data_IF_362474299699
#
_entry.id   IF_362474299699
#
_cell.length_a   1.000
_cell.length_b   1.000
_cell.length_c   1.000
_cell.angle_alpha   90.00
_cell.angle_beta   90.00
_cell.angle_gamma   90.00
#
_symmetry.space_group_name_H-M   'P 1'
#
loop_
_entity.id
_entity.type
_entity.pdbx_description
1 polymer ?
#
# COMPACT_ATOMS: atom_id res chain seq x y z
N UNK A 1 -7.23 -12.25 82.52
CA UNK A 1 -6.72 -11.58 81.95
C UNK A 1 -5.74 -11.51 80.81
N UNK A 2 -5.67 -11.17 79.66
CA UNK A 2 -4.48 -10.78 78.71
C UNK A 2 -3.44 -11.81 78.78
N UNK A 3 -2.95 -12.09 76.98
CA UNK A 3 -3.05 -11.34 75.99
C UNK A 3 -2.33 -12.27 74.57
N UNK A 4 -2.83 -13.02 73.76
CA UNK A 4 -2.70 -13.38 72.74
C UNK A 4 -1.43 -12.67 71.71
N UNK A 5 -0.07 -13.03 71.60
CA UNK A 5 0.95 -12.66 70.92
C UNK A 5 -0.09 -12.90 68.71
N UNK A 6 0.16 -11.82 68.43
CA UNK A 6 0.39 -11.87 66.93
C UNK A 6 1.05 -11.28 66.60
N UNK A 7 2.01 -11.69 65.62
CA UNK A 7 3.20 -10.82 64.78
C UNK A 7 2.62 -10.79 63.29
N UNK A 8 2.14 -9.36 63.32
CA UNK A 8 2.11 -9.09 61.88
C UNK A 8 3.49 -8.60 61.02
N UNK A 9 3.20 -9.42 60.18
CA UNK A 9 4.38 -9.59 59.11
C UNK A 9 3.78 -8.64 58.28
N UNK A 10 5.17 -7.04 57.80
CA UNK A 10 5.01 -5.88 56.99
C UNK A 10 5.55 -6.21 55.97
N UNK A 11 4.55 -6.85 54.99
CA UNK A 11 4.81 -7.00 53.43
C UNK A 11 4.77 -5.60 53.00
N UNK A 12 5.72 -5.22 52.47
CA UNK A 12 6.18 -3.69 51.59
C UNK A 12 5.50 -4.32 50.18
N UNK A 13 4.91 -3.78 49.89
CA UNK A 13 4.56 -3.85 48.47
C UNK A 13 4.66 -2.45 47.69
N UNK A 14 6.29 -2.68 46.79
CA UNK A 14 6.94 -2.17 45.57
C UNK A 14 6.07 -1.55 44.89
N UNK A 15 5.11 -0.81 44.51
CA UNK A 15 4.28 -0.42 43.34
C UNK A 15 5.37 0.11 41.85
N UNK A 16 6.16 -0.98 41.30
CA UNK A 16 6.56 -0.09 40.07
C UNK A 16 5.41 0.10 39.31
N UNK A 17 5.91 1.91 39.61
CA UNK A 17 4.85 2.82 38.97
C UNK A 17 5.95 3.17 37.22
N UNK A 18 5.88 2.56 36.39
CA UNK A 18 6.14 2.14 35.05
C UNK A 18 5.98 3.58 34.27
N UNK A 19 5.88 4.91 35.02
CA UNK A 19 5.87 5.93 34.22
C UNK A 19 6.19 6.06 33.17
N UNK A 20 6.24 5.62 32.15
CA UNK A 20 7.42 5.92 30.61
C UNK A 20 6.98 7.10 30.15
N UNK A 21 7.49 8.67 30.42
CA UNK A 21 7.24 9.53 30.24
C UNK A 21 8.05 9.70 29.08
N UNK A 22 7.77 8.84 27.56
CA UNK A 22 7.77 9.07 26.68
C UNK A 22 7.09 10.58 26.38
N UNK A 23 8.13 11.98 25.86
CA UNK A 23 7.68 12.57 25.45
C UNK A 23 7.16 12.10 23.74
N UNK A 24 6.72 12.66 23.08
CA UNK A 24 6.31 12.59 21.91
C UNK A 24 7.35 12.87 20.73
N UNK A 25 7.74 12.04 19.91
CA UNK A 25 8.66 12.37 18.98
C UNK A 25 8.04 13.66 18.30
N UNK A 26 9.40 14.80 17.70
CA UNK A 26 8.96 15.85 17.20
C UNK A 26 9.35 15.21 15.71
N UNK A 27 8.42 14.84 14.96
CA UNK A 27 8.50 14.74 13.26
C UNK A 27 8.80 16.35 12.91
N UNK A 28 9.87 16.17 11.89
CA UNK A 28 9.90 16.84 11.16
C UNK A 28 8.33 17.42 9.68
N UNK A 29 7.50 18.12 9.70
CA UNK A 29 6.61 18.34 8.68
C UNK A 29 6.94 18.84 7.24
N UNK A 30 6.20 18.09 6.09
CA UNK A 30 6.23 18.72 4.85
C UNK A 30 4.87 18.80 4.18
N UNK A 31 4.41 19.36 3.03
CA UNK A 31 3.63 19.10 2.42
C UNK A 31 2.26 20.17 2.79
N UNK A 32 1.01 20.21 2.34
CA UNK A 32 -0.23 21.03 2.52
C UNK A 32 -1.23 20.06 2.21
N UNK A 33 -2.58 20.50 2.79
CA UNK A 33 -3.61 20.21 2.49
C UNK A 33 -4.43 21.28 1.88
N UNK A 34 -4.20 21.22 0.61
CA UNK A 34 -5.15 22.07 -0.39
C UNK A 34 -7.02 21.74 -0.74
N UNK A 35 -7.80 22.42 0.09
CA UNK A 35 -9.06 22.54 -0.38
C UNK A 35 -9.72 22.68 -2.04
N UNK A 36 -10.27 22.01 -2.03
CA UNK A 36 -10.62 22.31 -3.45
C UNK A 36 -12.28 22.37 -3.37
N UNK A 37 -13.19 21.85 -2.43
CA UNK A 37 -14.49 21.51 -2.03
C UNK A 37 -14.72 21.79 -0.23
N UNK A 38 -15.31 22.27 -0.19
CA UNK A 38 -15.90 22.54 1.19
C UNK A 38 -16.05 20.71 2.68
N UNK A 39 -16.35 19.91 1.77
CA UNK A 39 -17.03 18.09 2.28
C UNK A 39 -15.43 17.91 2.71
N UNK A 40 -14.35 18.46 2.14
CA UNK A 40 -13.09 18.09 2.32
C UNK A 40 -12.86 18.26 3.95
N UNK A 41 -13.20 19.11 4.76
CA UNK A 41 -13.16 19.32 6.26
C UNK A 41 -13.79 18.57 7.02
N UNK A 42 -15.06 17.59 6.49
CA UNK A 42 -14.92 16.29 7.11
C UNK A 42 -14.24 15.16 6.93
N UNK A 43 -13.20 15.42 6.52
CA UNK A 43 -12.17 14.18 5.84
C UNK A 43 -10.74 14.58 6.72
N UNK A 44 -10.70 16.08 6.10
CA UNK A 44 -9.38 16.09 7.01
C UNK A 44 -9.14 17.48 7.50
N UNK A 45 -8.23 17.76 8.50
CA UNK A 45 -8.09 18.90 8.81
C UNK A 45 -7.20 19.90 8.03
N UNK A 46 -7.53 21.18 7.19
CA UNK A 46 -6.41 21.78 6.60
C UNK A 46 -5.59 22.30 7.20
N UNK A 47 -5.21 22.64 8.24
CA UNK A 47 -4.19 22.86 9.40
C UNK A 47 -3.53 21.45 9.42
N UNK A 48 -3.46 20.23 9.29
CA UNK A 48 -2.61 19.62 9.34
C UNK A 48 -1.48 19.45 8.38
N UNK A 49 -0.36 18.26 9.03
CA UNK A 49 0.55 18.48 8.06
C UNK A 49 0.91 17.08 7.92
N UNK A 50 1.93 16.70 6.79
CA UNK A 50 2.24 15.58 6.89
C UNK A 50 3.74 15.36 8.01
N UNK A 51 3.52 14.49 8.75
CA UNK A 51 4.74 13.77 9.55
C UNK A 51 5.62 12.85 8.75
N UNK A 52 7.00 13.18 8.68
CA UNK A 52 7.98 12.20 8.20
C UNK A 52 8.47 11.10 9.24
N UNK A 53 7.65 10.32 9.32
CA UNK A 53 7.80 9.06 9.97
C UNK A 53 8.97 8.19 9.79
N UNK A 54 9.53 8.18 8.52
CA UNK A 54 10.45 7.31 8.22
C UNK A 54 11.29 8.24 6.82
N UNK A 55 12.76 7.87 6.57
CA UNK A 55 13.33 8.46 5.53
C UNK A 55 14.38 8.04 4.90
N UNK A 56 14.84 7.81 3.64
CA UNK A 56 16.13 7.52 3.36
C UNK A 56 16.20 6.28 2.53
N UNK A 57 14.81 5.84 1.78
CA UNK A 57 14.59 4.86 1.00
C UNK A 57 14.26 5.33 -0.42
N UNK A 58 15.15 3.77 -1.28
CA UNK A 58 15.38 4.46 -3.00
C UNK A 58 13.90 4.78 -3.46
N UNK A 59 12.94 3.94 -2.73
CA UNK A 59 11.69 4.12 -3.43
C UNK A 59 10.70 3.14 -2.88
N UNK A 60 10.05 3.78 -1.79
CA UNK A 60 9.21 3.76 -0.67
C UNK A 60 7.51 3.08 -1.28
N UNK A 61 7.17 1.91 -0.96
CA UNK A 61 6.34 1.61 -1.74
C UNK A 61 5.24 0.52 -0.63
N UNK A 62 3.70 0.19 -1.17
CA UNK A 62 2.93 -0.53 -0.71
C UNK A 62 3.10 -0.71 0.87
N UNK A 63 2.50 0.92 1.46
CA UNK A 63 2.49 0.70 2.70
C UNK A 63 1.28 -0.31 2.96
N UNK A 64 1.29 -1.44 4.66
CA UNK A 64 0.03 -1.70 4.95
C UNK A 64 0.17 -1.87 6.63
N UNK A 65 -1.04 -1.45 6.64
CA UNK A 65 -1.07 -1.29 8.42
C UNK A 65 -1.14 -2.66 9.16
N UNK A 66 -0.76 -3.19 9.78
CA UNK A 66 -1.08 -4.10 10.83
C UNK A 66 -1.63 -3.91 12.59
N UNK A 67 -2.94 -3.91 12.33
CA UNK A 67 -3.47 -4.08 13.31
C UNK A 67 -2.97 -4.61 14.49
N UNK A 68 -2.53 -5.73 14.58
CA UNK A 68 -2.94 -6.65 15.61
C UNK A 68 -1.24 -6.43 16.28
N UNK A 69 -0.40 -5.84 15.39
CA UNK A 69 1.25 -5.76 15.75
C UNK A 69 1.51 -4.41 15.89
N UNK A 70 0.41 -3.22 15.95
CA UNK A 70 0.56 -1.50 15.81
C UNK A 70 1.89 -1.55 15.26
N UNK A 71 1.91 -1.73 13.60
CA UNK A 71 3.05 -1.56 13.14
C UNK A 71 2.84 -1.14 11.96
N UNK A 72 3.22 -0.40 10.84
CA UNK A 72 3.35 -0.30 9.73
C UNK A 72 4.19 -0.75 9.05
N UNK A 73 4.55 -1.62 7.88
CA UNK A 73 5.33 -2.09 6.99
C UNK A 73 5.06 -1.22 5.89
N UNK A 74 6.36 -1.27 4.74
CA UNK A 74 6.13 -1.10 3.72
C UNK A 74 7.76 -1.38 2.87
N UNK A 75 7.55 -1.60 1.64
CA UNK A 75 8.65 -2.14 0.64
C UNK A 75 9.80 -0.98 0.34
N UNK A 76 11.01 -1.06 0.32
CA UNK A 76 12.17 -0.58 -0.53
C UNK A 76 12.16 -1.15 -1.80
N UNK A 77 11.49 -0.82 -2.80
CA UNK A 77 11.66 -1.69 -4.14
C UNK A 77 13.00 -1.86 -4.51
N UNK A 78 14.15 -1.35 -5.08
CA UNK A 78 15.21 -1.11 -5.34
C UNK A 78 15.84 -1.95 -4.13
N UNK A 79 16.15 -1.77 -3.14
CA UNK A 79 16.45 -2.31 -2.14
C UNK A 79 16.19 -3.85 -1.44
N UNK A 80 15.29 -4.51 -2.08
CA UNK A 80 14.52 -5.53 -2.21
C UNK A 80 14.34 -6.08 -0.27
N UNK A 81 13.95 -5.17 0.59
CA UNK A 81 13.57 -5.36 1.96
C UNK A 81 12.65 -4.62 1.68
N UNK A 82 11.57 -5.45 3.09
CA UNK A 82 10.46 -4.64 3.96
C UNK A 82 11.06 -4.15 4.76
N UNK A 83 10.53 -2.69 5.42
CA UNK A 83 10.65 -2.30 6.18
C UNK A 83 9.03 -2.48 7.44
N UNK A 84 9.45 -1.92 8.63
CA UNK A 84 8.18 -1.59 9.57
C UNK A 84 8.75 -0.31 10.19
N UNK A 85 7.54 -0.07 10.81
CA UNK A 85 7.82 1.21 11.33
C UNK A 85 6.73 1.10 12.44
N UNK A 86 7.21 1.15 13.86
CA UNK A 86 6.45 1.87 14.87
C UNK A 86 6.40 2.83 15.73
N UNK A 87 5.65 3.48 16.77
CA UNK A 87 6.08 4.41 17.42
C UNK A 87 7.00 4.38 18.35
N UNK A 88 7.09 3.55 18.74
CA UNK A 88 7.99 3.08 19.86
C UNK A 88 9.46 3.10 19.62
N UNK A 89 9.84 2.30 18.73
CA UNK A 89 11.25 2.28 17.72
C UNK A 89 11.44 2.66 16.66
N UNK A 90 10.65 3.04 15.84
CA UNK A 90 10.35 3.82 14.37
C UNK A 90 11.00 2.54 13.28
N UNK A 91 11.99 3.43 12.62
CA UNK A 91 12.46 2.47 11.09
C UNK A 91 13.27 1.29 11.59
N UNK A 92 12.81 0.30 11.13
CA UNK A 92 13.55 -1.18 11.43
C UNK A 92 13.09 -1.85 9.73
N UNK A 93 14.59 -3.10 9.76
CA UNK A 93 14.22 -3.98 8.86
C UNK A 93 12.93 -5.10 8.89
N UNK A 94 12.17 -5.42 8.15
CA UNK A 94 11.40 -6.30 8.58
C UNK A 94 11.37 -7.28 7.95
N UNK A 95 11.36 -7.77 6.06
CA UNK A 95 11.81 -8.76 5.89
C UNK A 95 13.11 -8.66 4.39
N UNK A 96 13.75 -9.32 4.61
CA UNK A 96 14.77 -9.17 3.48
C UNK A 96 15.33 -10.77 3.14
N UNK A 97 15.50 -11.20 1.95
CA UNK A 97 14.48 -10.45 0.80
C UNK A 97 13.35 -10.36 0.65
N UNK A 98 12.61 -9.15 -0.16
CA UNK A 98 11.28 -9.50 -0.32
C UNK A 98 10.43 -9.54 -1.25
N UNK A 99 11.36 -9.57 -2.64
CA UNK A 99 11.18 -10.01 -3.99
C UNK A 99 11.99 -10.82 -4.47
N UNK A 100 13.12 -10.79 -5.18
CA UNK A 100 13.62 -11.58 -5.44
C UNK A 100 14.52 -12.59 -4.65
N UNK A 101 14.32 -14.24 -4.81
CA UNK A 101 15.27 -14.53 -3.74
C UNK A 101 16.19 -15.67 -4.79
N UNK A 102 16.60 -14.98 -5.79
CA UNK A 102 17.41 -15.96 -6.35
C UNK A 102 19.27 -15.64 -5.66
N UNK A 103 20.20 -16.47 -5.80
CA UNK A 103 21.58 -16.61 -5.34
C UNK A 103 22.18 -15.05 -6.05
N UNK A 104 22.04 -14.70 -7.14
CA UNK A 104 23.04 -14.34 -7.79
C UNK A 104 22.36 -12.62 -7.48
N UNK A 105 22.97 -11.35 -8.05
CA UNK A 105 22.71 -10.14 -7.59
C UNK A 105 21.56 -9.78 -8.87
N UNK A 106 20.24 -9.63 -8.57
CA UNK A 106 19.50 -9.36 -9.48
C UNK A 106 19.97 -8.20 -10.38
N UNK A 107 19.64 -8.55 -11.62
CA UNK A 107 19.64 -7.31 -12.80
C UNK A 107 18.46 -6.01 -13.12
N UNK A 108 17.52 -6.04 -12.23
CA UNK A 108 16.41 -5.60 -12.19
C UNK A 108 16.65 -4.27 -11.23
N UNK A 109 16.50 -3.06 -11.79
CA UNK A 109 16.70 -1.85 -10.87
C UNK A 109 15.55 -1.98 -9.17
N UNK A 110 14.27 -2.81 -9.65
CA UNK A 110 13.86 -2.80 -8.40
C UNK A 110 13.03 -4.43 -8.31
N UNK A 111 13.77 -5.20 -7.87
CA UNK A 111 14.01 -6.56 -7.78
C UNK A 111 13.08 -7.06 -6.63
N UNK A 112 12.48 -6.28 -5.72
CA UNK A 112 11.55 -6.19 -4.52
C UNK A 112 10.57 -6.53 -4.26
N UNK A 113 9.75 -6.53 -2.85
CA UNK A 113 8.15 -6.47 -3.13
C UNK A 113 7.59 -5.30 -3.39
N UNK A 114 6.84 -4.93 -3.98
CA UNK A 114 6.14 -3.75 -4.46
C UNK A 114 4.83 -3.81 -3.74
N UNK A 115 3.58 -3.20 -4.02
CA UNK A 115 2.62 -3.85 -2.94
C UNK A 115 2.69 -5.33 -1.96
N UNK A 116 1.50 -4.87 -1.18
CA UNK A 116 1.44 -5.80 0.54
C UNK A 116 0.16 -5.47 0.57
N UNK A 117 -0.47 -6.60 0.81
CA UNK A 117 -1.73 -6.91 1.10
C UNK A 117 -1.99 -7.95 2.14
N UNK A 118 -3.01 -8.33 2.82
CA UNK A 118 -4.04 -9.16 3.81
C UNK A 118 -4.66 -10.00 2.82
N UNK A 119 -4.14 -11.51 3.13
CA UNK A 119 -5.47 -12.44 3.24
C UNK A 119 -6.57 -12.52 3.89
N UNK A 120 -7.40 -13.24 3.76
CA UNK A 120 -8.74 -13.24 4.61
C UNK A 120 -8.26 -13.93 5.94
N UNK A 121 -7.40 -14.50 5.87
CA UNK A 121 -6.87 -15.13 7.06
C UNK A 121 -5.63 -14.03 7.83
N UNK A 122 -5.36 -13.11 7.48
CA UNK A 122 -4.29 -12.49 7.99
C UNK A 122 -3.05 -12.60 7.82
N UNK A 123 -2.69 -13.42 6.39
CA UNK A 123 -1.51 -13.54 6.49
C UNK A 123 -0.83 -12.53 5.27
N UNK A 124 0.37 -12.59 5.00
CA UNK A 124 1.20 -11.59 4.13
C UNK A 124 0.86 -12.19 3.07
N UNK A 125 0.36 -11.54 1.90
CA UNK A 125 0.69 -11.32 0.50
C UNK A 125 1.07 -10.03 -0.17
N UNK A 126 2.14 -10.58 -0.81
CA UNK A 126 3.25 -9.63 -1.96
C UNK A 126 2.90 -9.75 -3.00
N UNK A 127 2.80 -8.45 -4.07
CA UNK A 127 3.25 -8.23 -5.00
C UNK A 127 4.80 -8.48 -5.83
N UNK A 128 5.61 -9.57 -5.89
CA UNK A 128 6.98 -9.88 -5.67
C UNK A 128 7.55 -9.43 -7.38
N UNK A 129 8.02 -8.72 -7.63
CA UNK A 129 8.70 -8.10 -8.82
C UNK A 129 9.84 -8.88 -9.18
N UNK A 130 11.00 -9.35 -8.56
CA UNK A 130 12.04 -10.28 -8.96
C UNK A 130 11.66 -11.58 -9.28
N UNK A 131 10.53 -12.16 -8.38
CA UNK A 131 10.10 -13.69 -8.72
C UNK A 131 9.15 -13.62 -9.77
N UNK A 132 8.44 -12.65 -9.96
CA UNK A 132 7.47 -12.09 -11.00
C UNK A 132 6.24 -13.12 -10.72
N UNK A 133 5.45 -13.01 -9.33
CA UNK A 133 5.09 -13.73 -8.75
C UNK A 133 4.17 -12.80 -7.75
N UNK A 134 2.81 -13.53 -7.89
CA UNK A 134 2.12 -12.78 -6.21
C UNK A 134 2.14 -14.44 -5.52
N UNK A 135 2.59 -14.17 -3.84
CA UNK A 135 3.00 -14.68 -3.11
C UNK A 135 2.69 -14.62 -1.78
N UNK A 136 2.60 -15.48 -1.05
CA UNK A 136 2.15 -15.46 0.47
C UNK A 136 2.86 -15.84 1.13
N UNK A 137 3.54 -14.79 1.94
CA UNK A 137 4.44 -15.04 3.12
C UNK A 137 4.38 -16.80 4.15
N UNK A 138 4.98 -17.66 4.04
CA UNK A 138 4.73 -18.86 5.15
C UNK A 138 5.25 -18.47 6.43
N UNK A 139 5.13 -17.35 7.20
CA UNK A 139 5.53 -17.02 8.22
C UNK A 139 4.85 -16.09 9.20
N UNK A 140 4.69 -15.96 10.32
CA UNK A 140 4.11 -15.36 11.43
C UNK A 140 4.54 -13.55 11.15
N UNK A 141 3.61 -12.87 10.93
CA UNK A 141 3.89 -11.20 11.10
C UNK A 141 4.55 -11.02 12.14
N UNK A 142 4.77 -11.49 13.74
CA UNK A 142 5.75 -11.11 14.26
C UNK A 142 7.00 -11.52 14.22
N UNK A 143 7.32 -12.99 13.48
CA UNK A 143 8.60 -13.29 13.02
C UNK A 143 8.56 -13.42 11.29
N UNK A 144 8.92 -12.38 11.04
CA UNK A 144 8.83 -13.26 9.57
C UNK A 144 9.94 -13.58 8.89
N UNK A 145 9.14 -14.14 7.65
CA UNK A 145 10.82 -14.98 7.20
C UNK A 145 10.62 -15.07 5.44
N UNK A 146 11.75 -15.05 4.55
CA UNK A 146 11.80 -15.09 3.31
C UNK A 146 11.58 -16.43 2.77
N UNK A 147 10.23 -17.06 3.09
CA UNK A 147 9.03 -18.22 2.66
C UNK A 147 8.35 -17.87 2.04
N UNK A 148 7.77 -18.34 0.72
CA UNK A 148 6.58 -18.14 0.35
C UNK A 148 5.86 -19.10 -0.16
N UNK A 149 4.89 -19.36 -0.04
CA UNK A 149 4.19 -19.88 -1.01
C UNK A 149 3.35 -19.33 -2.29
N UNK A 150 3.46 -19.68 -3.55
CA UNK A 150 3.12 -18.79 -4.97
C UNK A 150 1.88 -19.16 -4.78
N UNK A 151 1.00 -18.09 -5.06
CA UNK A 151 -0.17 -17.62 -5.16
C UNK A 151 -0.95 -17.84 -6.73
N UNK A 152 0.21 -17.20 -7.68
CA UNK A 152 0.10 -16.81 -9.12
C UNK A 152 1.45 -16.81 -9.42
N UNK A 153 2.19 -17.49 -10.95
CA UNK A 153 3.23 -16.70 -10.84
C UNK A 153 3.12 -17.09 -12.59
N UNK A 154 1.84 -17.21 -13.40
CA UNK A 154 2.00 -18.10 -14.77
C UNK A 154 0.21 -17.06 -15.40
N UNK A 155 -0.03 -16.38 -16.17
CA UNK A 155 -1.19 -17.02 -16.93
C UNK A 155 -1.18 -17.41 -18.45
N UNK A 156 -1.91 -18.47 -18.57
CA UNK A 156 -1.77 -19.15 -19.95
C UNK A 156 0.14 -19.59 -20.20
N UNK A 157 0.59 -20.05 -19.09
CA UNK A 157 1.28 -21.15 -19.50
C UNK A 157 2.80 -19.82 -19.08
N UNK A 158 2.48 -18.39 -19.53
CA UNK A 158 3.59 -17.38 -19.20
C UNK A 158 3.45 -16.40 -18.16
N UNK A 159 4.67 -16.09 -17.39
CA UNK A 159 5.68 -15.60 -16.71
C UNK A 159 4.84 -14.45 -16.73
N UNK A 160 3.86 -13.79 -15.63
CA UNK A 160 3.75 -12.49 -15.45
C UNK A 160 4.49 -11.83 -15.86
N UNK A 161 4.78 -9.95 -16.03
CA UNK A 161 5.38 -8.82 -16.15
C UNK A 161 6.48 -9.11 -14.83
N UNK A 162 5.40 -8.20 -13.59
CA UNK A 162 6.04 -8.05 -12.51
C UNK A 162 4.58 -7.53 -12.01
N UNK A 163 4.22 -8.53 -11.20
CA UNK A 163 2.87 -8.36 -10.04
C UNK A 163 3.28 -6.67 -9.58
N UNK A 164 2.39 -5.84 -9.15
CA UNK A 164 2.93 -4.52 -8.97
C UNK A 164 1.92 -4.04 -7.48
N UNK A 165 0.21 -4.05 -7.76
CA UNK A 165 -0.84 -3.69 -6.39
C UNK A 165 -1.69 -4.43 -6.43
N UNK A 166 -2.17 -5.30 -5.20
CA UNK A 166 -2.96 -5.97 -5.11
C UNK A 166 -4.13 -5.93 -4.26
N UNK A 167 -5.55 -6.27 -4.31
CA UNK A 167 -6.77 -6.38 -3.22
C UNK A 167 -7.24 -7.70 -3.55
N UNK A 168 -7.81 -8.32 -2.05
CA UNK A 168 -8.71 -9.19 -1.92
C UNK A 168 -9.97 -9.10 -2.01
N UNK A 169 -10.64 -9.63 -2.25
CA UNK A 169 -12.31 -9.50 -2.15
C UNK A 169 -13.03 -9.89 -0.94
N UNK A 170 -14.04 -9.56 -0.23
CA UNK A 170 -15.10 -10.61 1.22
C UNK A 170 -14.68 -12.53 0.61
N UNK A 171 -14.78 -12.41 -0.75
CA UNK A 171 -15.10 -13.94 -1.26
C UNK A 171 -13.40 -14.69 -0.95
N UNK A 172 -12.11 -13.65 -0.70
CA UNK A 172 -11.03 -14.43 -0.47
C UNK A 172 -10.49 -14.41 -1.98
N UNK A 173 -11.02 -14.02 -3.16
CA UNK A 173 -10.34 -13.87 -4.43
C UNK A 173 -9.11 -12.88 -4.41
N UNK A 174 -8.27 -12.94 -5.50
CA UNK A 174 -6.72 -12.13 -5.08
C UNK A 174 -7.12 -11.24 -6.73
N UNK A 175 -7.06 -10.14 -6.38
CA UNK A 175 -7.13 -8.80 -7.85
C UNK A 175 -5.76 -8.36 -8.00
N UNK A 176 -5.31 -8.71 -9.19
CA UNK A 176 -4.12 -7.52 -9.03
C UNK A 176 -3.41 -7.33 -10.54
N UNK A 177 -2.35 -5.94 -10.31
CA UNK A 177 -2.33 -5.78 -11.94
C UNK A 177 -0.65 -5.70 -12.16
N UNK A 178 -0.46 -6.47 -13.28
CA UNK A 178 0.77 -6.40 -14.40
C UNK A 178 1.43 -5.82 -14.90
N UNK A 179 2.12 -4.41 -14.62
CA UNK A 179 2.90 -3.60 -15.30
C UNK A 179 4.17 -4.62 -15.59
N UNK A 180 5.14 -3.52 -16.84
CA UNK A 180 6.39 -4.09 -16.03
C UNK A 180 7.43 -3.86 -15.56
N UNK A 181 7.12 -2.89 -14.53
CA UNK A 181 7.97 -1.62 -13.83
C UNK A 181 9.31 -2.75 -13.33
N UNK A 182 8.89 -3.85 -13.21
CA UNK A 182 10.10 -5.02 -12.04
C UNK A 182 10.84 -5.63 -13.21
N UNK A 183 10.61 -5.64 -14.65
CA UNK A 183 11.71 -6.02 -15.63
C UNK A 183 12.93 -5.08 -15.47
N UNK A 184 13.79 -5.58 -16.63
CA UNK A 184 15.12 -4.70 -16.45
C UNK A 184 15.19 -3.66 -17.04
N UNK A 185 14.00 -3.70 -18.36
CA UNK A 185 14.18 -2.61 -19.00
C UNK A 185 13.24 -1.32 -18.59
N UNK A 186 11.99 -2.32 -17.69
CA UNK A 186 10.91 -1.12 -17.29
C UNK A 186 10.03 -0.84 -17.77
N UNK A 187 9.82 -1.75 -19.13
CA UNK A 187 9.00 -1.24 -20.13
C UNK A 187 8.75 -2.23 -20.93
N UNK A 188 7.42 -1.90 -22.08
CA UNK A 188 7.32 -3.18 -22.80
C UNK A 188 8.40 -4.07 -23.51
N UNK A 189 9.12 -3.03 -24.01
CA UNK A 189 10.43 -3.68 -25.05
C UNK A 189 11.45 -4.93 -24.20
N UNK A 190 10.93 -5.46 -23.34
CA UNK A 190 11.92 -5.97 -22.26
C UNK A 190 11.80 -7.68 -23.02
N UNK A 191 13.11 -8.33 -23.55
CA UNK A 191 13.37 -9.24 -23.79
C UNK A 191 12.63 -10.45 -23.01
N UNK A 192 12.48 -10.26 -21.59
CA UNK A 192 12.06 -11.35 -20.95
C UNK A 192 10.16 -11.48 -20.36
N UNK A 193 9.57 -10.12 -21.20
CA UNK A 193 8.40 -10.19 -21.50
C UNK A 193 7.72 -11.35 -22.06
N UNK A 194 7.00 -12.06 -21.09
CA UNK A 194 6.37 -13.17 -22.02
C UNK A 194 4.77 -12.68 -22.47
N UNK A 195 3.74 -12.23 -21.86
CA UNK A 195 2.94 -11.64 -21.70
C UNK A 195 2.32 -10.35 -22.34
N UNK A 196 2.03 -10.09 -23.83
CA UNK A 196 2.30 -8.52 -24.88
C UNK A 196 1.59 -7.69 -24.60
N UNK A 197 0.37 -8.13 -23.25
CA UNK A 197 -0.15 -6.95 -22.59
C UNK A 197 -0.10 -6.67 -21.22
N UNK A 198 -0.09 -5.33 -20.35
CA UNK A 198 -0.35 -5.08 -19.01
C UNK A 198 -1.79 -5.83 -18.61
N UNK A 199 -1.83 -5.97 -17.52
CA UNK A 199 -3.40 -6.47 -17.18
C UNK A 199 -3.66 -6.48 -15.73
N UNK A 200 -5.12 -6.30 -15.84
CA UNK A 200 -5.70 -6.87 -14.37
C UNK A 200 -6.15 -8.01 -14.39
N UNK A 201 -6.02 -9.00 -13.31
CA UNK A 201 -5.83 -10.00 -13.02
C UNK A 201 -7.12 -10.10 -11.51
N UNK A 202 -7.39 -11.88 -11.79
CA UNK A 202 -7.71 -11.99 -10.31
C UNK A 202 -7.26 -13.53 -10.56
N UNK A 203 -7.14 -14.12 -9.33
CA UNK A 203 -7.35 -15.26 -8.89
C UNK A 203 -8.13 -15.66 -8.00
N UNK A 204 -8.87 -16.93 -8.43
CA UNK A 204 -10.24 -17.37 -7.57
C UNK A 204 -9.17 -18.15 -6.42
N UNK A 205 -9.95 -18.75 -5.31
CA UNK A 205 -9.91 -19.24 -4.19
C UNK A 205 -9.17 -21.10 -4.16
N UNK A 206 -9.67 -21.07 -6.06
CA UNK A 206 -9.62 -22.48 -6.34
C UNK A 206 -8.10 -22.98 -7.37
N UNK A 207 -7.39 -21.55 -7.07
CA UNK A 207 -5.89 -20.74 -7.97
C UNK A 207 -5.87 -20.48 -9.22
N UNK A 208 -7.64 -20.95 -9.69
CA UNK A 208 -7.65 -20.20 -11.35
C UNK A 208 -6.98 -18.71 -11.60
N UNK A 209 -6.48 -18.44 -12.75
CA UNK A 209 -6.31 -16.78 -12.69
C UNK A 209 -7.12 -16.63 -14.34
N UNK A 210 -7.67 -15.34 -13.75
CA UNK A 210 -8.58 -14.61 -15.13
C UNK A 210 -7.52 -13.31 -15.58
N UNK A 211 -7.98 -13.28 -16.58
CA UNK A 211 -7.38 -11.51 -17.35
C UNK A 211 -8.86 -10.84 -16.90
N UNK A 212 -9.13 -10.05 -16.17
CA UNK A 212 -10.56 -9.00 -16.53
C UNK A 212 -9.91 -8.08 -17.16
N UNK A 213 -8.60 -7.52 -17.53
CA UNK A 213 -8.60 -6.26 -18.49
C UNK A 213 -7.43 -5.88 -18.63
N UNK A 214 -7.21 -6.06 -20.01
CA UNK A 214 -5.53 -5.25 -21.01
C UNK A 214 -5.93 -3.82 -21.50
N UNK A 215 -7.19 -3.65 -20.79
CA UNK A 215 -7.70 -2.11 -21.96
C UNK A 215 -6.64 -1.10 -21.11
N UNK A 216 -5.67 -1.04 -19.87
CA UNK A 216 -5.03 -0.26 -19.31
C UNK A 216 -3.45 -0.43 -20.06
N UNK A 217 -2.77 0.83 -20.10
CA UNK A 217 -1.57 0.38 -20.59
C UNK A 217 -0.95 0.11 -19.43
N UNK A 218 -0.66 0.73 -18.33
CA UNK A 218 0.58 0.41 -17.44
C UNK A 218 -0.88 0.59 -15.78
N UNK A 219 -1.04 -0.67 -15.80
CA UNK A 219 -1.97 -0.26 -14.71
C UNK A 219 -1.38 -0.49 -13.40
N UNK A 220 -1.81 -0.03 -12.20
CA UNK A 220 -1.06 0.28 -11.37
C UNK A 220 -1.97 0.25 -9.85
N UNK A 221 -2.18 0.93 -8.99
CA UNK A 221 -3.01 0.97 -7.60
C UNK A 221 -4.43 0.24 -7.82
N UNK A 222 -5.22 -0.54 -7.50
CA UNK A 222 -5.89 -0.80 -7.09
C UNK A 222 -7.15 -1.00 -6.21
N UNK A 223 -8.17 -0.70 -5.77
CA UNK A 223 -9.47 -1.00 -4.73
C UNK A 223 -10.54 -0.98 -5.57
N UNK A 224 -11.38 -2.11 -4.27
CA UNK A 224 -12.47 -2.18 -4.56
C UNK A 224 -13.37 -0.67 -3.69
N UNK A 225 -14.69 -0.35 -4.51
CA UNK A 225 -15.87 0.74 -3.41
C UNK A 225 -16.34 -0.39 -1.87
N UNK A 226 -16.62 -0.02 -1.19
CA UNK A 226 -16.98 -0.69 0.09
C UNK A 226 -17.76 -2.24 -0.30
N UNK A 227 -18.48 -1.57 -1.31
CA UNK A 227 -19.79 -2.72 -1.38
C UNK A 227 -19.13 -3.50 -2.69
N UNK A 228 -18.03 -3.72 -2.78
CA UNK A 228 -17.22 -4.51 -3.83
C UNK A 228 -17.99 -4.41 -5.46
N UNK A 229 -18.78 -3.52 -5.81
CA UNK A 229 -19.33 -3.27 -7.20
C UNK A 229 -18.92 -2.92 -7.91
N UNK A 230 -17.96 -1.82 -7.54
CA UNK A 230 -16.96 -0.92 -8.36
C UNK A 230 -15.28 -1.39 -7.69
N UNK A 231 -14.76 -1.75 -9.23
CA UNK A 231 -13.14 -1.72 -8.75
C UNK A 231 -12.53 -0.28 -9.94
N UNK A 232 -11.97 0.10 -8.70
CA UNK A 232 -10.86 1.55 -9.53
C UNK A 232 -9.26 0.73 -9.49
N UNK A 233 -8.63 1.20 -10.79
CA UNK A 233 -7.66 0.95 -11.41
C UNK A 233 -6.81 2.36 -11.63
N UNK A 234 -5.70 3.21 -10.93
CA UNK A 234 -4.64 3.48 -11.77
C UNK A 234 -4.00 3.15 -12.88
N UNK A 235 -3.42 4.14 -13.69
CA UNK A 235 -3.10 4.08 -14.80
C UNK A 235 -1.47 4.98 -14.91
N UNK A 236 -0.60 4.30 -14.97
CA UNK A 236 1.17 5.12 -14.53
C UNK A 236 1.48 5.40 -15.85
N UNK A 237 0.28 5.64 -16.98
CA UNK A 237 0.96 6.11 -17.97
C UNK A 237 1.05 7.70 -18.63
N UNK A 238 1.91 8.42 -19.01
CA UNK A 238 2.65 9.60 -19.32
C UNK A 238 1.17 10.38 -20.03
N UNK A 239 0.96 9.38 -20.86
CA UNK A 239 -0.05 9.71 -21.89
C UNK A 239 -1.52 9.32 -21.76
N UNK A 240 -1.83 8.51 -20.66
CA UNK A 240 -2.63 8.39 -20.13
C UNK A 240 -3.18 8.50 -18.71
N UNK A 241 -2.29 9.59 -18.29
CA UNK A 241 -2.84 9.42 -16.71
C UNK A 241 -3.86 9.48 -16.00
N UNK A 242 -5.08 8.41 -15.73
CA UNK A 242 -5.89 8.78 -15.76
C UNK A 242 -5.91 7.06 -14.43
N UNK A 243 -7.22 7.63 -13.55
CA UNK A 243 -7.90 6.70 -12.66
C UNK A 243 -9.51 5.92 -13.50
N UNK A 244 -9.01 4.92 -13.43
CA UNK A 244 -10.72 4.25 -14.23
C UNK A 244 -11.17 2.87 -13.38
N UNK A 245 -12.75 3.73 -13.89
CA UNK A 245 -13.26 2.71 -12.47
C UNK A 245 -13.88 1.82 -13.42
N UNK A 246 -15.00 0.52 -13.05
CA UNK A 246 -15.30 -0.70 -13.63
C UNK A 246 -16.62 -1.27 -12.69
N UNK A 247 -17.50 -1.27 -13.15
CA UNK A 247 -18.47 -2.01 -12.40
C UNK A 247 -18.13 -3.81 -12.88
N UNK A 248 -18.16 -4.66 -11.56
CA UNK A 248 -17.73 -5.64 -11.13
C UNK A 248 -18.98 -6.56 -11.61
N UNK A 249 -18.76 -7.49 -13.12
CA UNK A 249 -19.66 -8.99 -13.24
C UNK A 249 -19.38 -10.03 -12.84
N UNK A 250 -19.24 -10.97 -12.27
CA UNK A 250 -18.85 -12.37 -11.69
C UNK A 250 -17.31 -11.97 -11.68
N UNK A 251 -16.82 -12.98 -12.67
CA UNK A 251 -15.57 -12.77 -13.69
C UNK A 251 -14.97 -12.09 -14.29
N UNK A 252 -15.77 -10.91 -14.80
CA UNK A 252 -15.44 -9.77 -15.49
C UNK A 252 -15.83 -8.94 -15.27
N UNK A 253 -14.78 -7.76 -16.12
CA UNK A 253 -15.12 -5.96 -15.62
C UNK A 253 -16.10 -5.81 -16.91
N UNK A 254 -17.14 -4.85 -16.46
CA UNK A 254 -17.87 -4.05 -17.19
C UNK A 254 -18.26 -2.12 -17.31
N UNK A 255 -18.50 -1.61 -18.33
CA UNK A 255 -19.11 -0.13 -18.07
C UNK A 255 -17.56 0.66 -17.67
N UNK A 256 -16.46 -0.16 -18.13
CA UNK A 256 -15.10 0.98 -18.00
C UNK A 256 -15.05 2.53 -18.10
N UNK A 257 -15.01 3.52 -17.45
CA UNK A 257 -14.62 4.78 -17.93
C UNK A 257 -13.56 5.46 -16.68
N UNK A 258 -13.58 6.48 -17.11
CA UNK A 258 -12.41 7.41 -16.72
C UNK A 258 -13.18 8.07 -15.32
N UNK A 259 -12.96 7.63 -14.12
CA UNK A 259 -13.10 8.38 -12.99
C UNK A 259 -12.76 9.53 -12.70
N UNK A 260 -11.40 9.78 -12.85
CA UNK A 260 -10.67 11.25 -13.32
C UNK A 260 -9.72 11.17 -14.17
N UNK A 261 -9.07 12.30 -14.51
CA UNK A 261 -8.11 12.35 -15.62
C UNK A 261 -7.20 13.14 -15.11
N UNK A 262 -5.78 13.16 -14.78
CA UNK A 262 -4.99 14.23 -14.50
C UNK A 262 -3.81 14.29 -16.09
N UNK A 263 -4.64 14.24 -16.92
CA UNK A 263 -4.09 15.33 -18.20
C UNK A 263 -3.98 16.45 -18.13
N UNK A 264 -2.88 17.03 -18.12
CA UNK A 264 -2.29 18.41 -18.34
C UNK A 264 -2.66 19.18 -16.40
N UNK A 265 -2.31 17.96 -15.57
CA UNK A 265 -2.00 18.14 -14.42
C UNK A 265 -0.64 18.19 -13.85
N UNK A 266 0.30 17.58 -14.91
CA UNK A 266 1.61 17.59 -14.63
C UNK A 266 2.60 18.59 -14.48
N UNK A 267 2.21 19.44 -15.35
CA UNK A 267 3.28 20.80 -14.90
C UNK A 267 4.15 21.07 -13.50
N UNK A 268 5.29 20.92 -13.85
CA UNK A 268 6.11 20.97 -12.64
C UNK A 268 6.01 19.92 -11.48
N UNK A 269 4.73 19.52 -11.53
CA UNK A 269 4.75 18.38 -9.99
C UNK A 269 5.31 17.12 -10.60
N UNK A 270 5.47 16.32 -9.48
CA UNK A 270 6.17 14.38 -9.84
C UNK A 270 5.17 13.78 -9.57
N UNK A 271 5.17 12.37 -10.04
CA UNK A 271 4.28 11.32 -9.91
C UNK A 271 3.39 11.25 -10.81
N UNK A 272 3.13 9.79 -11.28
CA UNK A 272 1.74 9.72 -11.95
C UNK A 272 0.15 8.86 -11.11
N UNK A 273 -0.93 8.77 -11.46
CA UNK A 273 -1.66 7.92 -10.94
C UNK A 273 -1.24 6.37 -10.24
N UNK A 274 -1.03 6.34 -9.26
CA UNK A 274 -0.11 5.02 -8.67
C UNK A 274 -0.63 4.48 -7.76
N UNK A 275 -0.39 4.12 -6.41
CA UNK A 275 -1.22 3.63 -5.63
C UNK A 275 -2.68 4.57 -4.76
N UNK A 276 -3.15 3.91 -4.45
CA UNK A 276 -4.53 4.23 -4.08
C UNK A 276 -5.07 3.64 -2.81
N UNK A 277 -6.08 3.92 -2.08
CA UNK A 277 -7.03 3.77 -1.11
C UNK A 277 -8.45 4.12 -0.55
N UNK A 278 -9.41 3.00 -0.54
CA UNK A 278 -10.59 3.98 -0.25
C UNK A 278 -11.30 3.53 0.64
N UNK A 279 -11.97 4.57 1.38
CA UNK A 279 -12.56 4.27 2.92
C UNK A 279 -13.65 3.29 2.83
N UNK A 280 -14.28 3.29 4.46
CA UNK A 280 -15.48 3.05 4.34
C UNK A 280 -16.52 3.56 4.00
N UNK A 281 -16.77 5.17 3.50
CA UNK A 281 -17.59 5.82 3.03
C UNK A 281 -17.56 6.21 1.40
N UNK A 282 -16.42 5.47 0.83
CA UNK A 282 -16.15 5.60 -0.48
C UNK A 282 -15.45 6.63 -0.92
N UNK A 283 -14.77 7.37 0.24
CA UNK A 283 -13.97 8.70 -0.54
C UNK A 283 -12.49 7.60 -0.71
N UNK A 284 -12.10 8.43 -2.34
CA UNK A 284 -11.06 7.75 -2.69
C UNK A 284 -9.28 8.42 -2.05
N UNK A 285 -8.44 8.10 -1.91
CA UNK A 285 -7.10 8.98 -1.47
C UNK A 285 -6.47 7.87 -2.35
N UNK A 286 -5.70 8.68 -3.49
CA UNK A 286 -4.90 8.09 -4.94
C UNK A 286 -3.95 9.22 -5.51
N UNK A 287 -2.63 8.60 -5.14
CA UNK A 287 -1.15 9.29 -5.78
C UNK A 287 -1.45 9.98 -6.81
N UNK A 288 -1.26 10.54 -7.26
CA UNK A 288 -1.15 11.22 -8.36
C UNK A 288 -0.14 12.28 -8.63
N UNK A 289 -0.13 13.12 -9.97
CA UNK A 289 0.60 14.62 -9.92
C UNK A 289 0.81 15.32 -8.83
N UNK A 290 1.84 15.35 -7.71
CA UNK A 290 1.77 16.63 -6.76
C UNK A 290 1.14 15.68 -5.25
N UNK A 291 1.45 15.02 -5.37
CA UNK A 291 0.52 14.29 -4.23
C UNK A 291 -0.51 13.11 -3.97
N UNK A 292 -1.01 13.36 -2.65
CA UNK A 292 -2.43 12.32 -2.44
C UNK A 292 -3.79 13.22 -2.77
N UNK A 293 -4.44 12.60 -3.65
CA UNK A 293 -5.74 13.70 -4.69
C UNK A 293 -6.87 12.82 -3.94
N UNK A 294 -7.54 13.67 -2.87
CA UNK A 294 -9.12 13.60 -2.34
C UNK A 294 -10.40 13.45 -3.16
N UNK A 295 -11.14 12.21 -3.63
CA UNK A 295 -12.10 12.15 -4.32
C UNK A 295 -13.07 11.81 -3.39
N UNK A 296 -14.54 12.39 -3.72
CA UNK A 296 -15.73 11.46 -3.27
C UNK A 296 -16.06 10.37 -3.71
N UNK A 297 -17.09 9.49 -3.40
CA UNK A 297 -17.57 8.24 -4.54
C UNK A 297 -17.59 8.10 -6.00
N UNK A 298 -17.52 9.54 -6.48
CA UNK A 298 -18.00 9.83 -7.41
C UNK A 298 -17.41 10.42 -8.55
N UNK A 299 -16.20 10.52 -7.71
CA UNK A 299 -15.30 11.08 -8.90
C UNK A 299 -14.27 13.02 -8.65
N UNK A 300 -15.80 13.27 -7.76
CA UNK A 300 -15.26 14.66 -7.59
C UNK A 300 -14.24 15.00 -6.82
N UNK A 301 -13.07 16.21 -6.88
CA UNK A 301 -11.77 16.70 -6.42
C UNK A 301 -12.43 16.90 -5.02
N UNK A 302 -12.30 16.73 -4.03
CA UNK A 302 -12.12 17.98 -2.76
C UNK A 302 -11.03 18.51 -2.16
N UNK A 303 -9.74 17.67 -2.93
CA UNK A 303 -8.52 18.69 -2.33
C UNK A 303 -7.80 17.84 -2.42
N UNK A 304 -6.31 18.11 -2.10
CA UNK A 304 -5.02 17.53 -2.39
C UNK A 304 -4.51 17.87 -1.07
N UNK A 305 -3.62 16.13 -0.90
CA UNK A 305 -2.38 16.36 0.20
C UNK A 305 -1.07 17.08 -0.64
N UNK A 306 -0.70 18.14 -0.59
CA UNK A 306 0.53 19.06 -1.50
C UNK A 306 1.29 18.20 -1.44
N UNK A 307 2.45 17.46 -2.10
CA UNK A 307 3.45 17.32 -1.91
C UNK A 307 4.77 17.38 -2.59
N UNK A 308 5.74 17.53 -2.25
CA UNK A 308 7.20 17.92 -3.94
C UNK A 308 7.76 17.29 -4.00
N UNK A 309 7.85 15.73 -3.40
CA UNK A 309 8.32 14.51 -4.16
C UNK A 309 7.21 13.23 -4.62
N UNK A 310 7.54 12.40 -5.21
CA UNK A 310 6.43 11.74 -6.07
C UNK A 310 5.99 10.91 -5.04
N UNK A 311 5.01 10.83 -4.95
CA UNK A 311 3.76 9.88 -4.17
C UNK A 311 3.70 8.62 -4.50
N UNK A 312 3.97 7.22 -4.15
CA UNK A 312 4.06 6.01 -4.59
C UNK A 312 2.70 5.43 -4.48
N UNK A 313 2.25 5.33 -3.07
CA UNK A 313 1.35 4.38 -2.23
C UNK A 313 0.43 5.10 -0.94
N UNK A 314 -0.49 5.07 -0.56
CA UNK A 314 -1.31 5.21 0.74
C UNK A 314 -2.01 4.21 0.93
N UNK A 315 -1.91 4.29 2.45
CA UNK A 315 -2.86 3.13 3.70
C UNK A 315 -3.59 4.26 4.64
N UNK A 316 -4.50 3.54 5.11
CA UNK A 316 -5.75 4.07 6.00
C UNK A 316 -4.82 3.30 7.14
N UNK A 317 -5.00 3.77 8.61
CA UNK A 317 -4.89 3.38 9.91
C UNK A 317 -6.84 2.63 9.79
N UNK A 318 -7.10 1.31 10.71
CA UNK A 318 -8.29 0.69 10.15
C UNK A 318 -9.53 1.64 10.97
N UNK A 319 -8.96 2.97 11.94
CA UNK A 319 -10.14 3.75 12.46
C UNK A 319 -10.25 4.74 11.61
N UNK A 320 -9.21 4.97 10.73
CA UNK A 320 -9.23 6.31 9.45
C UNK A 320 -8.80 7.18 9.93
N UNK A 321 -8.46 7.85 11.06
CA UNK A 321 -7.82 8.42 11.63
C UNK A 321 -6.35 9.12 10.94
N UNK A 322 -5.86 7.93 10.54
CA UNK A 322 -4.21 8.27 10.13
C UNK A 322 -4.29 7.93 8.43
N UNK A 323 -3.68 8.78 7.88
CA UNK A 323 -3.58 8.55 6.38
C UNK A 323 -1.78 8.00 6.55
N UNK A 324 -1.08 7.04 6.28
CA UNK A 324 0.55 6.76 6.06
C UNK A 324 0.75 6.55 4.10
N UNK A 325 1.73 7.28 4.18
CA UNK A 325 1.81 7.90 2.42
C UNK A 325 3.47 7.20 2.26
N UNK A 326 3.84 6.40 1.59
CA UNK A 326 4.95 6.44 0.85
C UNK A 326 5.71 7.59 -0.42
N UNK A 327 6.25 8.54 0.10
CA UNK A 327 6.78 9.31 -0.70
C UNK A 327 8.43 9.60 -1.31
N UNK A 328 8.50 8.80 -2.17
CA UNK A 328 9.50 8.61 -2.53
C UNK A 328 11.07 8.15 -1.45
N UNK A 329 11.68 8.72 -1.04
CA UNK A 329 12.81 8.52 0.20
C UNK A 329 12.22 8.47 1.02
N UNK A 330 10.76 9.29 1.47
CA UNK A 330 9.94 9.22 2.91
C UNK A 330 8.92 8.13 2.76
N UNK A 331 8.94 7.93 4.05
CA UNK A 331 7.54 7.35 5.05
C UNK A 331 6.57 8.79 5.50
N UNK A 332 5.12 8.77 5.09
CA UNK A 332 4.54 10.05 6.09
C UNK A 332 3.73 9.79 6.79
N UNK A 333 2.95 10.25 7.74
CA UNK A 333 2.07 9.56 8.21
C UNK A 333 0.95 11.59 8.41
N UNK A 334 -0.18 11.38 7.92
CA UNK A 334 -1.24 12.42 7.91
C UNK A 334 -2.33 12.51 8.70
N UNK A 335 -2.93 13.11 9.30
CA UNK A 335 -3.78 13.07 10.96
C UNK A 335 -5.17 13.13 9.84
N UNK A 336 -5.71 12.53 9.55
CA UNK A 336 -7.43 12.35 9.64
C UNK A 336 -8.55 13.03 10.64
N UNK A 337 -10.11 13.66 9.96
CA UNK A 337 -10.28 13.89 10.97
C UNK A 337 -11.44 12.96 11.39
N UNK A 338 -11.71 11.73 10.87
CA UNK A 338 -12.32 10.99 11.34
C UNK A 338 -13.10 10.28 12.35
#
# INVERSE_FOLDING_TARGET
MKSLLAAILLIALLSCNNNSNTRPAMYKTTGAIIPYDEALSAIADTAARAEIIAEGFEWSEGPLWLEKQQMLIFSDVPANTIYKWTEEKGKEVYLKPSGYTGSEPSVCKEPGSNGLTLDNNGNLVLCQHGDRKMARMDAPLDKPEAKFITIADKYNGKRFSSPNDAVFNKAGELFFTDPPYGLQTQDDTDPKKEIQHNGVYKVKTDGSVILLTDSITRPNGIAFFPDEKRLLVANSDPAKPNWYVFDINGDALANGKIFYSAAGQSEGLKGLPDGLKIDRNGNVFATGPGGVWIFNPEGKVLGKIKLDEATSNCALSPDEKTLYITNDMYVLRVKMRK
#
